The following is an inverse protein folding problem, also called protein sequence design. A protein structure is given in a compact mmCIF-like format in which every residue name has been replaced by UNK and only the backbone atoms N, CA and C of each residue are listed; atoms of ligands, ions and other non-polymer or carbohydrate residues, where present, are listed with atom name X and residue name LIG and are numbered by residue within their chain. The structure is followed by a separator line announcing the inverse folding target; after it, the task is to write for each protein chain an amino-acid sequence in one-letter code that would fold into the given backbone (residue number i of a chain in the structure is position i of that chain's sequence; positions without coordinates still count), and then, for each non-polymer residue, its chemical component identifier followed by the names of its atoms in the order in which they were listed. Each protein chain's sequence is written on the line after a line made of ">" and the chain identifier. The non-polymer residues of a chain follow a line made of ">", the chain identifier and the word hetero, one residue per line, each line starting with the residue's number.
data_IF_147305112359
#
_entry.id   IF_147305112359
#
_cell.length_a   1.000
_cell.length_b   1.000
_cell.length_c   1.000
_cell.angle_alpha   90.00
_cell.angle_beta   90.00
_cell.angle_gamma   90.00
#
_symmetry.space_group_name_H-M   'P 1'
#
loop_
_entity.id
_entity.type
_entity.pdbx_description
1 polymer ?
#
# COMPACT_ATOMS: atom_id res chain seq x y z
N UNK A 1 -26.22 12.69 13.48
CA UNK A 1 -25.01 11.89 13.71
C UNK A 1 -23.99 12.17 13.90
N UNK A 2 -22.83 11.71 15.24
CA UNK A 2 -21.72 11.97 15.82
C UNK A 2 -20.95 11.76 15.36
N UNK A 3 -19.38 12.15 15.35
CA UNK A 3 -18.29 11.59 15.31
C UNK A 3 -17.54 10.85 16.60
N UNK A 4 -17.21 9.80 16.48
CA UNK A 4 -16.61 8.66 17.52
C UNK A 4 -15.18 9.03 17.51
N UNK A 5 -14.35 8.88 18.65
CA UNK A 5 -12.84 8.80 18.63
C UNK A 5 -12.53 7.60 18.39
N UNK A 6 -12.07 7.00 17.07
CA UNK A 6 -11.46 5.78 17.42
C UNK A 6 -10.05 5.56 17.56
N UNK A 7 -9.35 6.30 18.63
CA UNK A 7 -8.35 6.12 19.24
C UNK A 7 -7.43 5.16 18.64
N UNK A 8 -6.01 6.65 18.52
CA UNK A 8 -5.35 6.19 17.20
C UNK A 8 -3.57 5.78 17.64
N UNK A 9 -2.96 4.62 17.55
CA UNK A 9 -1.16 4.18 17.68
C UNK A 9 -0.79 5.33 17.20
N UNK A 10 -0.98 6.18 15.87
CA UNK A 10 -0.29 6.93 14.76
C UNK A 10 0.06 7.73 15.03
N UNK A 11 1.47 7.96 15.80
CA UNK A 11 2.25 9.24 15.99
C UNK A 11 3.01 9.21 14.41
N UNK A 12 2.57 10.47 14.12
CA UNK A 12 2.87 10.89 12.89
C UNK A 12 1.62 11.29 11.55
N UNK A 13 1.68 11.11 10.55
CA UNK A 13 1.06 11.79 9.33
C UNK A 13 0.13 10.64 8.95
N UNK A 14 -1.28 10.48 8.73
CA UNK A 14 -1.99 9.72 7.35
C UNK A 14 -2.02 10.45 6.27
N UNK A 15 -1.46 9.66 5.30
CA UNK A 15 -1.80 10.12 4.03
C UNK A 15 -2.48 9.81 3.17
N UNK A 16 -2.81 8.19 3.40
CA UNK A 16 -3.82 7.44 2.60
C UNK A 16 -4.56 6.80 3.82
N UNK A 17 -6.13 6.35 3.17
CA UNK A 17 -6.62 5.94 3.96
C UNK A 17 -7.73 4.96 3.12
N UNK A 18 -7.81 3.48 3.04
CA UNK A 18 -8.79 2.68 2.16
C UNK A 18 -9.95 1.95 3.03
N UNK A 19 -10.48 1.35 2.54
CA UNK A 19 -11.45 0.42 3.15
C UNK A 19 -12.06 -0.66 2.41
N UNK A 20 -12.67 -2.33 2.47
CA UNK A 20 -12.90 -3.35 1.83
C UNK A 20 -14.69 -3.37 2.67
N UNK A 21 -14.82 -2.15 3.44
CA UNK A 21 -15.98 -1.98 4.21
C UNK A 21 -16.17 -2.87 5.16
N UNK A 22 -15.47 -3.51 6.31
CA UNK A 22 -15.19 -4.29 7.29
C UNK A 22 -13.75 -3.82 7.83
N UNK A 23 -12.60 -3.43 7.25
CA UNK A 23 -11.42 -2.89 7.68
C UNK A 23 -10.74 -1.85 6.97
N UNK A 24 -10.50 -1.23 7.48
CA UNK A 24 -9.59 0.24 7.49
C UNK A 24 -8.57 0.29 7.17
N UNK A 25 -7.57 0.71 6.44
CA UNK A 25 -6.15 0.63 6.44
C UNK A 25 -6.04 2.12 6.07
N UNK A 26 -4.67 2.15 6.65
CA UNK A 26 -3.79 3.72 6.70
C UNK A 26 -2.63 3.66 6.65
N UNK A 27 -2.07 4.14 5.16
CA UNK A 27 -0.43 4.63 5.33
C UNK A 27 -0.20 5.80 5.01
N UNK A 28 1.14 5.84 5.98
CA UNK A 28 1.50 7.56 6.23
C UNK A 28 2.92 7.45 6.13
N UNK A 29 3.20 8.66 7.12
CA UNK A 29 4.87 8.65 7.66
C UNK A 29 4.22 8.85 9.29
N UNK A 30 4.38 7.43 9.91
CA UNK A 30 4.39 7.04 11.11
C UNK A 30 5.38 5.88 11.33
N UNK A 31 5.62 5.39 12.58
CA UNK A 31 6.24 4.25 12.81
C UNK A 31 5.93 3.35 13.73
N UNK A 32 5.76 3.63 15.15
CA UNK A 32 5.66 3.27 16.52
C UNK A 32 4.43 3.47 16.91
N UNK A 33 3.93 2.52 17.95
CA UNK A 33 2.77 3.01 19.06
C UNK A 33 3.01 2.45 20.30
N UNK A 34 3.54 3.03 21.59
CA UNK A 34 3.66 2.19 22.55
C UNK A 34 4.95 0.83 22.37
N UNK A 35 4.34 -0.13 22.28
CA UNK A 35 5.42 -1.38 21.64
C UNK A 35 5.81 -1.79 20.62
N UNK A 36 4.16 -1.44 19.76
CA UNK A 36 3.80 -1.55 18.28
C UNK A 36 4.38 -1.11 17.23
N UNK A 37 5.02 -1.53 16.21
CA UNK A 37 5.97 -1.09 15.11
C UNK A 37 5.19 -1.31 13.92
N UNK A 38 4.51 -0.65 12.91
CA UNK A 38 3.68 0.09 12.07
C UNK A 38 4.10 -0.12 11.00
N UNK A 39 5.25 0.77 10.51
CA UNK A 39 6.17 1.58 9.93
C UNK A 39 5.18 1.75 8.84
N UNK A 40 4.71 3.01 8.60
CA UNK A 40 3.72 3.38 7.46
C UNK A 40 2.67 2.87 7.16
N UNK A 41 2.31 1.66 7.75
CA UNK A 41 1.07 0.78 7.23
C UNK A 41 0.33 0.46 8.56
N UNK A 42 -1.10 0.55 8.92
CA UNK A 42 -1.54 0.31 10.06
C UNK A 42 -3.39 -0.43 9.17
N UNK A 43 -4.05 -1.26 9.81
CA UNK A 43 -5.49 -2.05 9.76
C UNK A 43 -6.14 -1.36 11.01
N UNK A 44 -7.14 -1.39 11.00
CA UNK A 44 -8.30 -1.54 12.04
C UNK A 44 -9.17 -2.00 11.97
N UNK A 45 -9.24 -3.04 12.72
CA UNK A 45 -10.89 -4.21 12.46
C UNK A 45 -12.02 -3.83 13.00
N UNK A 46 -12.01 -2.69 13.33
CA UNK A 46 -13.70 -2.14 13.48
C UNK A 46 -13.23 -2.07 15.52
N UNK A 47 -12.26 -2.77 16.13
CA UNK A 47 -11.94 -2.43 17.67
C UNK A 47 -10.47 -2.20 17.83
N UNK A 48 -9.23 -2.97 17.16
CA UNK A 48 -8.07 -2.37 17.90
C UNK A 48 -7.52 -2.35 16.23
N UNK A 49 -5.92 -1.42 16.23
CA UNK A 49 -5.60 -1.59 15.59
C UNK A 49 -4.47 -2.26 14.78
N UNK A 50 -3.99 -3.05 13.89
CA UNK A 50 -2.88 -4.23 13.89
C UNK A 50 -1.61 -3.64 12.78
N UNK A 51 -0.61 -3.85 13.05
CA UNK A 51 0.67 -3.29 12.12
C UNK A 51 0.25 -4.73 10.81
N UNK A 52 0.75 -4.45 10.06
CA UNK A 52 0.72 -5.61 8.22
C UNK A 52 2.05 -6.40 8.61
N UNK A 53 2.05 -7.82 9.26
CA UNK A 53 3.84 -8.61 9.23
C UNK A 53 3.67 -9.07 7.90
N UNK A 54 5.27 -9.23 8.03
CA UNK A 54 5.10 -10.37 6.99
C UNK A 54 6.87 -11.20 7.80
N UNK A 55 6.71 -12.50 7.14
CA UNK A 55 8.27 -13.45 8.07
C UNK A 55 9.39 -12.86 8.38
N UNK A 56 10.07 -11.79 7.95
CA UNK A 56 11.14 -10.77 7.50
C UNK A 56 10.93 -9.62 7.98
N UNK A 57 9.53 -8.86 8.31
CA UNK A 57 9.64 -7.16 8.80
C UNK A 57 8.02 -7.26 8.77
N UNK A 58 7.65 -5.99 9.10
CA UNK A 58 6.49 -4.94 9.09
C UNK A 58 6.29 -3.97 8.57
N UNK A 59 5.19 -3.63 7.91
CA UNK A 59 4.90 -2.59 7.05
C UNK A 59 6.18 -1.97 5.76
N UNK A 60 6.41 -0.48 5.69
CA UNK A 60 7.20 -0.46 4.75
C UNK A 60 8.46 0.19 5.27
N UNK A 61 9.45 0.01 4.49
CA UNK A 61 10.66 0.84 4.78
C UNK A 61 11.72 1.69 3.93
N UNK A 62 12.53 2.84 4.68
CA UNK A 62 13.34 4.06 3.88
C UNK A 62 12.41 4.55 3.00
N UNK A 63 10.67 4.94 3.58
CA UNK A 63 10.27 6.05 3.07
C UNK A 63 8.67 6.02 3.45
N UNK A 64 7.97 6.98 3.30
CA UNK A 64 6.36 6.69 3.63
C UNK A 64 5.30 6.23 2.51
N UNK A 65 4.84 6.01 3.68
CA UNK A 65 2.94 5.38 2.28
C UNK A 65 2.29 6.82 2.41
N UNK A 66 1.94 6.95 0.80
CA UNK A 66 1.75 8.28 0.22
C UNK A 66 -0.12 7.95 -0.56
N UNK A 67 0.00 6.93 -1.14
CA UNK A 67 -1.37 6.04 -1.60
C UNK A 67 -1.57 4.69 -1.06
N UNK A 68 -2.99 4.30 -0.46
CA UNK A 68 -3.64 3.00 -0.46
C UNK A 68 -4.62 2.06 -1.30
N UNK A 69 -4.57 1.04 -1.72
CA UNK A 69 -5.88 1.28 -2.39
C UNK A 69 -6.02 -0.54 -2.18
N UNK A 70 -7.75 -0.92 -1.49
CA UNK A 70 -8.31 -2.55 -1.71
C UNK A 70 -8.50 -3.07 -2.91
N UNK A 71 -8.14 -3.99 -3.53
CA UNK A 71 -8.96 -4.46 -4.85
C UNK A 71 -8.70 -6.40 -4.89
N UNK A 72 -9.53 -7.36 -4.91
CA UNK A 72 -9.08 -8.46 -5.11
C UNK A 72 -9.15 -9.33 -3.93
N UNK A 73 -8.85 -8.55 -2.95
CA UNK A 73 -8.56 -9.43 -1.54
C UNK A 73 -7.19 -8.74 -1.23
N UNK A 74 -6.39 -7.91 -1.98
CA UNK A 74 -5.23 -7.60 -1.47
C UNK A 74 -5.49 -5.86 -1.41
N UNK A 75 -4.33 -6.09 -0.61
CA UNK A 75 -3.87 -4.13 -0.10
C UNK A 75 -2.68 -3.89 -0.60
N UNK A 76 -3.47 -2.82 -1.78
CA UNK A 76 -2.46 -1.93 -2.26
C UNK A 76 -1.29 -0.41 -1.58
N UNK A 77 -0.09 -0.68 -1.62
CA UNK A 77 0.94 0.82 -1.24
C UNK A 77 1.40 1.32 -2.49
N UNK A 78 1.67 2.66 -1.85
CA UNK A 78 1.99 3.41 -3.08
C UNK A 78 3.22 4.76 -1.91
N UNK A 79 3.75 4.77 -2.56
CA UNK A 79 5.04 5.91 -1.85
C UNK A 79 6.36 6.03 -2.28
N UNK A 80 7.18 6.48 -1.26
CA UNK A 80 8.47 6.60 -1.67
C UNK A 80 9.36 5.38 -1.00
N UNK A 81 8.83 4.52 -0.17
CA UNK A 81 9.42 3.41 0.08
C UNK A 81 10.28 2.15 -0.52
N UNK A 82 11.29 1.73 -0.08
CA UNK A 82 12.33 0.98 -0.81
C UNK A 82 11.72 -0.77 -0.60
N UNK A 83 11.52 -0.94 1.02
CA UNK A 83 11.13 -2.72 0.82
C UNK A 83 9.86 -2.54 1.42
N UNK A 84 9.06 -3.36 1.54
CA UNK A 84 8.18 -3.99 2.14
C UNK A 84 8.19 -5.24 2.95
N UNK A 85 8.00 -5.34 4.18
CA UNK A 85 7.61 -6.74 4.68
C UNK A 85 9.24 -7.47 4.64
N UNK A 86 9.96 -6.78 4.72
CA UNK A 86 11.30 -6.96 4.43
C UNK A 86 11.90 -7.57 3.09
N UNK A 87 10.76 -7.32 1.98
CA UNK A 87 11.02 -7.47 0.60
C UNK A 87 11.23 -6.31 0.01
N UNK A 88 12.32 -6.51 -1.20
CA UNK A 88 12.67 -5.18 -2.33
C UNK A 88 11.35 -4.84 -2.58
N UNK A 89 10.54 -4.31 -2.66
CA UNK A 89 9.50 -3.59 -3.34
C UNK A 89 9.22 -1.95 -3.28
N UNK A 90 10.10 -1.70 -4.60
CA UNK A 90 9.88 -0.26 -4.49
C UNK A 90 9.05 0.40 -5.01
N UNK A 91 8.63 1.48 -4.54
CA UNK A 91 7.72 2.42 -4.48
C UNK A 91 5.77 1.89 -4.60
N UNK A 92 5.72 0.91 -5.12
CA UNK A 92 4.76 0.05 -5.37
C UNK A 92 4.86 -1.50 -4.19
N UNK A 93 3.52 -1.70 -3.80
CA UNK A 93 3.73 -3.48 -3.13
C UNK A 93 2.30 -3.77 -2.63
N UNK A 94 2.32 -4.82 -2.65
CA UNK A 94 1.33 -5.52 -2.61
C UNK A 94 0.95 -6.58 -1.25
N UNK A 95 0.15 -6.10 -0.39
CA UNK A 95 0.27 -7.58 0.51
C UNK A 95 -1.15 -8.10 0.71
N UNK A 96 -0.84 -9.23 0.75
CA UNK A 96 -2.13 -10.61 0.69
C UNK A 96 -2.94 -11.20 1.85
N UNK A 97 -2.47 -10.52 2.97
CA UNK A 97 -2.89 -10.65 4.24
C UNK A 97 -1.94 -11.46 5.43
N UNK A 98 -0.80 -11.84 4.62
CA UNK A 98 0.67 -12.49 5.43
C UNK A 98 1.39 -12.20 4.55
N UNK A 99 1.90 -12.24 3.22
CA UNK A 99 3.16 -11.71 2.65
C UNK A 99 3.28 -9.98 1.47
N UNK A 100 4.05 -9.33 1.77
CA UNK A 100 4.45 -8.34 0.98
C UNK A 100 5.29 -8.86 -0.63
N UNK A 101 4.63 -8.74 -1.35
CA UNK A 101 5.37 -8.40 -2.92
C UNK A 101 5.72 -7.30 -3.96
N UNK A 102 6.19 -7.10 -4.40
CA UNK A 102 6.73 -6.03 -5.30
C UNK A 102 5.21 -5.88 -6.52
N UNK A 103 5.21 -5.00 -7.13
CA UNK A 103 4.00 -4.56 -7.79
C UNK A 103 4.60 -4.11 -9.11
N UNK A 104 5.31 -5.25 -9.86
CA UNK A 104 6.15 -4.91 -11.37
C UNK A 104 7.07 -3.86 -10.58
N UNK A 105 7.79 -3.15 -11.68
CA UNK A 105 9.08 -1.98 -11.39
C UNK A 105 8.58 -0.59 -12.13
N UNK A 106 8.48 0.39 -10.67
CA UNK A 106 8.38 1.80 -11.40
C UNK A 106 9.85 2.71 -10.97
N UNK A 107 9.87 3.41 -11.62
CA UNK A 107 11.31 4.24 -11.46
C UNK A 107 11.07 5.47 -10.27
N UNK A 108 10.14 5.96 -9.89
CA UNK A 108 9.61 6.93 -8.81
C UNK A 108 8.28 6.55 -7.91
N UNK A 109 7.96 7.76 -7.22
CA UNK A 109 7.08 7.85 -6.03
C UNK A 109 5.73 7.69 -7.07
N UNK A 110 5.25 6.17 -6.44
CA UNK A 110 3.73 6.39 -6.31
C UNK A 110 3.20 7.09 -5.33
N UNK A 111 2.19 8.31 -5.89
CA UNK A 111 1.50 9.36 -5.25
C UNK A 111 0.06 9.29 -5.22
N UNK A 112 -0.60 8.28 -6.26
CA UNK A 112 -1.87 8.01 -5.82
C UNK A 112 -2.27 6.41 -6.37
N UNK A 113 -3.08 5.88 -5.62
CA UNK A 113 -3.58 4.49 -6.63
C UNK A 113 -4.84 4.63 -6.43
N UNK A 114 -5.79 3.80 -7.60
CA UNK A 114 -6.90 3.78 -7.56
C UNK A 114 -7.54 2.14 -8.13
N UNK A 115 -8.18 2.08 -7.19
CA UNK A 115 -8.58 0.04 -7.82
C UNK A 115 -9.85 0.86 -8.55
N UNK A 116 -9.84 0.18 -9.45
CA UNK A 116 -11.50 -0.18 -10.36
C UNK A 116 -11.47 -1.96 -10.32
N UNK A 117 -12.62 -1.82 -10.65
CA UNK A 117 -13.37 -3.46 -11.05
C UNK A 117 -12.76 -4.10 -12.25
N UNK A 118 -13.11 -5.99 -11.53
CA UNK A 118 -12.20 -7.00 -12.56
C UNK A 118 -10.84 -6.66 -12.44
N UNK A 119 -9.99 -6.15 -11.41
CA UNK A 119 -8.56 -6.43 -10.86
C UNK A 119 -7.78 -5.31 -11.28
N UNK A 120 -8.54 -4.26 -11.71
CA UNK A 120 -7.38 -3.01 -12.56
C UNK A 120 -7.01 -2.15 -11.01
N UNK A 121 -5.67 -1.89 -11.22
CA UNK A 121 -5.23 -0.71 -10.30
C UNK A 121 -4.33 0.02 -11.58
N UNK A 122 -5.00 1.89 -11.26
CA UNK A 122 -3.99 2.45 -11.70
C UNK A 122 -3.41 3.39 -10.50
N UNK A 123 -1.99 3.90 -10.77
CA UNK A 123 -0.94 4.23 -10.00
C UNK A 123 -0.84 5.96 -11.38
N UNK A 124 -0.71 6.59 -10.10
CA UNK A 124 -0.24 8.15 -10.36
C UNK A 124 0.89 8.56 -9.71
N UNK A 125 1.65 9.04 -9.85
CA UNK A 125 3.18 9.84 -9.18
C UNK A 125 4.48 10.59 -10.38
N UNK A 126 5.02 10.21 -9.37
CA UNK A 126 6.45 11.03 -10.20
C UNK A 126 7.31 10.10 -11.06
N UNK A 127 7.33 8.91 -11.50
CA UNK A 127 7.29 7.84 -11.71
C UNK A 127 7.33 8.33 -13.89
N UNK A 128 8.35 7.91 -14.52
CA UNK A 128 8.56 8.30 -15.95
C UNK A 128 8.26 7.08 -16.79
N UNK A 129 8.96 5.58 -16.12
CA UNK A 129 8.69 4.05 -16.43
C UNK A 129 8.35 3.27 -15.83
N UNK A 130 7.02 2.10 -16.07
CA UNK A 130 6.36 0.93 -15.38
C UNK A 130 6.61 0.18 -15.89
N UNK A 131 7.64 -0.61 -15.92
CA UNK A 131 7.82 -2.05 -16.40
C UNK A 131 8.29 -2.03 -17.42
N UNK A 132 9.53 -1.09 -17.47
CA UNK A 132 10.43 -0.52 -18.41
C UNK A 132 9.67 0.02 -19.72
N UNK A 133 8.28 0.53 -19.52
CA UNK A 133 7.94 1.10 -20.91
C UNK A 133 7.87 3.14 -20.05
N UNK A 134 7.81 3.57 -21.22
CA UNK A 134 7.87 5.52 -20.52
C UNK A 134 5.91 5.11 -20.57
N UNK A 135 5.89 5.97 -19.51
CA UNK A 135 4.04 6.08 -19.37
C UNK A 135 3.95 7.53 -18.89
N UNK A 136 4.82 8.13 -18.47
CA UNK A 136 4.60 9.66 -18.15
C UNK A 136 3.80 9.83 -16.84
N UNK A 137 3.84 9.42 -16.08
CA UNK A 137 3.43 9.40 -14.31
C UNK A 137 2.09 8.79 -14.13
N UNK A 138 1.49 8.06 -15.42
CA UNK A 138 0.25 7.43 -14.61
C UNK A 138 0.54 6.03 -15.59
N UNK A 139 0.07 4.88 -14.58
CA UNK A 139 0.33 3.66 -15.08
C UNK A 139 -1.05 2.34 -15.14
N UNK A 140 -1.39 1.74 -15.69
CA UNK A 140 -2.22 1.27 -14.98
C UNK A 140 -1.93 -0.94 -15.03
N UNK A 141 -2.11 -1.20 -13.98
CA UNK A 141 -1.57 -2.73 -13.46
C UNK A 141 -2.94 -3.19 -13.67
N UNK A 142 -3.19 -4.73 -14.60
CA UNK A 142 -3.81 -5.59 -13.83
C UNK A 142 -3.20 -7.01 -13.21
N UNK A 143 -4.60 -7.34 -12.19
CA UNK A 143 -4.04 -8.53 -11.65
C UNK A 143 -4.55 -9.89 -12.60
N UNK A 144 -3.78 -10.68 -12.41
CA UNK A 144 -4.04 -11.91 -13.50
C UNK A 144 -4.40 -12.96 -12.65
N UNK A 145 -5.89 -13.60 -12.98
CA UNK A 145 -6.74 -14.66 -12.02
C UNK A 145 -5.76 -15.39 -11.82
N UNK A 146 -5.79 -15.66 -9.58
CA UNK A 146 -5.14 -16.54 -9.04
C UNK A 146 -4.41 -15.92 -8.41
N UNK A 147 -4.14 -14.85 -8.04
CA UNK A 147 -2.61 -14.26 -7.27
C UNK A 147 -1.76 -13.69 -7.95
N UNK A 148 -1.41 -14.72 -9.17
CA UNK A 148 -0.23 -13.91 -10.49
C UNK A 148 0.69 -12.73 -10.16
N UNK A 149 1.62 -12.34 -10.51
CA UNK A 149 1.93 -10.94 -10.88
C UNK A 149 1.37 -10.38 -12.13
N UNK A 150 0.54 -9.27 -11.95
CA UNK A 150 -0.02 -8.39 -13.53
C UNK A 150 1.11 -8.13 -14.21
N UNK A 151 0.93 -7.59 -15.24
CA UNK A 151 2.06 -6.73 -15.94
C UNK A 151 1.01 -4.80 -16.43
N UNK A 152 2.18 -4.02 -16.08
CA UNK A 152 1.69 -3.07 -16.45
C UNK A 152 1.35 -2.64 -18.05
N UNK A 153 -0.08 -1.97 -18.36
CA UNK A 153 -0.11 -1.65 -19.74
C UNK A 153 0.15 -0.49 -19.73
N UNK A 154 0.48 -0.05 -20.79
CA UNK A 154 0.23 1.78 -21.33
C UNK A 154 -0.25 1.90 -22.10
#
# INVERSE_FOLDING_TARGET
>A
ERWGVIGGPLQGSVFAIASNGTTLYVGGKFNQFVSTVFNGVALYDGTQWHPLPSATGVGVEGGDVQAIAVSGGFVYVGGSFVRAGGTEAKYIARYDGERWSAVGEVDGTVLSLAAAGGGLLFAGGTFLSAGGTFVGGVALYREVDGGGIGQWEA
#
